data_IF_913611765153
#
_entry.id   IF_913611765153
#
_cell.length_a   1.000
_cell.length_b   1.000
_cell.length_c   1.000
_cell.angle_alpha   90.00
_cell.angle_beta   90.00
_cell.angle_gamma   90.00
#
_symmetry.space_group_name_H-M   'P 1'
#
loop_
_entity.id
_entity.type
_entity.pdbx_description
1 polymer ?
#
# COMPACT_ATOMS: atom_id res chain seq x y z
N UNK A 1 -70.19 29.57 1.95
CA UNK A 1 -69.07 29.36 1.01
C UNK A 1 -67.08 29.25 1.74
N UNK A 2 -66.86 28.22 1.90
CA UNK A 2 -65.57 27.92 2.96
C UNK A 2 -64.90 27.66 1.78
N UNK A 3 -63.32 28.57 0.98
CA UNK A 3 -62.71 28.19 0.45
C UNK A 3 -61.35 27.54 0.90
N UNK A 4 -61.66 26.30 1.05
CA UNK A 4 -60.16 25.56 1.22
C UNK A 4 -59.28 25.51 0.67
N UNK A 5 -57.86 26.24 0.98
CA UNK A 5 -56.35 26.91 0.71
C UNK A 5 -55.66 25.21 0.71
N UNK A 6 -55.20 24.64 -0.38
CA UNK A 6 -54.69 23.29 -0.22
C UNK A 6 -53.09 23.90 -0.22
N UNK A 7 -52.59 23.87 1.04
CA UNK A 7 -50.40 24.14 1.02
C UNK A 7 -50.38 22.63 0.16
N UNK A 8 -49.63 23.65 -0.86
CA UNK A 8 -48.81 22.54 -1.48
C UNK A 8 -47.57 22.38 -0.72
N UNK A 9 -47.19 20.84 0.12
CA UNK A 9 -46.08 20.08 0.52
C UNK A 9 -44.79 20.86 -0.40
N UNK A 10 -43.99 21.88 0.29
CA UNK A 10 -42.64 22.50 -0.22
C UNK A 10 -41.86 20.81 0.02
N UNK A 11 -41.57 19.96 -0.90
CA UNK A 11 -40.55 18.84 -1.30
C UNK A 11 -39.48 19.32 -0.10
N UNK A 12 -39.25 18.28 0.60
CA UNK A 12 -37.79 18.64 1.46
C UNK A 12 -36.63 18.15 0.17
N UNK A 13 -35.98 19.42 -0.28
CA UNK A 13 -34.60 19.09 -0.32
C UNK A 13 -34.30 17.80 -0.24
N UNK A 14 -34.06 16.71 -1.70
CA UNK A 14 -33.33 15.75 -1.34
C UNK A 14 -32.07 15.64 -1.34
N UNK A 15 -31.27 15.31 -0.06
CA UNK A 15 -30.17 15.51 0.36
C UNK A 15 -29.26 14.82 -0.19
N UNK A 16 -29.27 14.74 -1.72
CA UNK A 16 -27.71 13.61 -2.07
C UNK A 16 -26.72 13.53 -1.53
N UNK A 17 -26.83 12.03 -1.66
CA UNK A 17 -25.67 11.35 -0.34
C UNK A 17 -24.81 11.98 -0.64
N UNK A 18 -23.56 12.16 -0.29
CA UNK A 18 -22.46 12.58 0.14
C UNK A 18 -21.71 11.58 -0.72
N UNK A 19 -21.08 12.20 -1.79
CA UNK A 19 -20.11 11.51 -2.77
C UNK A 19 -19.14 10.36 -2.24
N UNK A 20 -19.48 9.21 -2.22
CA UNK A 20 -18.40 8.10 -2.13
C UNK A 20 -17.52 8.10 -2.50
N UNK A 21 -16.73 8.39 -1.39
CA UNK A 21 -15.04 8.40 -1.14
C UNK A 21 -14.34 8.09 -2.49
N UNK A 22 -14.45 8.26 -3.72
CA UNK A 22 -14.25 6.73 -4.75
C UNK A 22 -13.24 7.68 -6.03
N UNK A 23 -12.34 7.24 -6.67
CA UNK A 23 -11.63 7.74 -7.32
C UNK A 23 -10.49 8.50 -7.35
N UNK A 24 -9.42 8.53 -7.95
CA UNK A 24 -8.03 8.80 -8.07
C UNK A 24 -8.06 10.75 -7.15
N UNK A 25 -9.01 11.18 -7.77
CA UNK A 25 -8.79 12.78 -7.32
C UNK A 25 -9.35 12.96 -5.59
N UNK A 26 -10.39 12.13 -5.21
CA UNK A 26 -11.02 11.99 -4.25
C UNK A 26 -9.62 11.70 -3.36
N UNK A 27 -9.08 10.39 -3.77
CA UNK A 27 -7.86 10.19 -3.00
C UNK A 27 -6.49 10.91 -2.58
N UNK A 28 -6.38 11.58 -4.20
CA UNK A 28 -4.83 12.19 -3.64
C UNK A 28 -5.68 13.75 -3.35
N UNK A 29 -6.43 14.01 -3.07
CA UNK A 29 -6.75 15.19 -2.47
C UNK A 29 -6.62 14.94 -0.41
N UNK A 30 -6.67 13.93 0.01
CA UNK A 30 -6.44 12.90 1.34
C UNK A 30 -5.29 13.17 1.82
N UNK A 31 -4.37 13.11 0.95
CA UNK A 31 -2.81 12.82 1.21
C UNK A 31 -2.26 14.03 1.14
N UNK A 32 -1.56 14.49 2.11
CA UNK A 32 -0.49 16.07 2.08
C UNK A 32 0.84 15.55 1.53
N UNK A 33 1.14 16.46 0.77
CA UNK A 33 1.95 16.26 0.14
C UNK A 33 3.44 16.47 0.67
N UNK A 34 3.94 15.21 1.67
CA UNK A 34 4.81 14.75 2.05
C UNK A 34 5.68 14.16 1.70
N UNK A 35 7.51 14.86 1.73
CA UNK A 35 8.05 13.92 1.43
C UNK A 35 8.75 12.71 2.42
N UNK A 36 8.99 11.54 2.39
CA UNK A 36 9.48 10.39 3.02
C UNK A 36 10.37 10.41 2.65
N UNK A 37 11.68 9.83 3.13
CA UNK A 37 13.19 9.73 2.88
C UNK A 37 13.34 8.59 3.67
N UNK A 38 14.08 7.64 3.02
CA UNK A 38 14.94 6.45 3.51
C UNK A 38 16.08 6.46 3.95
N UNK A 39 17.16 6.60 4.86
CA UNK A 39 18.81 7.05 4.59
C UNK A 39 18.92 5.28 5.21
N UNK A 40 18.72 4.70 4.36
CA UNK A 40 19.19 2.74 4.31
C UNK A 40 19.79 2.19 3.35
N UNK A 41 19.91 2.84 2.57
CA UNK A 41 20.88 2.10 1.31
C UNK A 41 22.30 3.22 1.62
N UNK A 42 23.26 2.05 0.98
CA UNK A 42 24.60 2.00 0.79
C UNK A 42 24.91 1.63 -0.57
N UNK A 43 25.57 2.69 -1.19
CA UNK A 43 26.64 2.30 -2.68
C UNK A 43 27.95 2.31 -2.49
N UNK A 44 28.34 1.65 -2.80
CA UNK A 44 29.97 0.95 -3.22
C UNK A 44 30.65 2.74 -3.46
N UNK A 45 31.54 2.96 -3.04
CA UNK A 45 31.90 4.22 -2.99
C UNK A 45 31.83 5.50 -2.59
N UNK A 46 30.15 5.04 -2.23
CA UNK A 46 29.30 6.84 -2.09
C UNK A 46 29.08 7.08 -0.36
N UNK A 47 29.11 5.90 0.10
CA UNK A 47 28.44 5.67 1.20
C UNK A 47 26.85 5.21 1.51
N UNK A 48 26.15 5.80 3.21
CA UNK A 48 24.69 6.18 3.14
C UNK A 48 24.29 7.02 1.83
N UNK A 49 23.10 6.69 1.44
CA UNK A 49 22.36 7.69 0.24
C UNK A 49 21.04 8.00 1.24
N UNK A 50 20.42 8.58 0.97
CA UNK A 50 19.06 9.11 1.03
C UNK A 50 18.02 8.86 -0.17
N UNK A 51 17.26 8.16 -0.25
CA UNK A 51 16.06 7.50 -1.07
C UNK A 51 14.22 8.31 -0.78
N UNK A 52 13.96 8.83 -1.39
CA UNK A 52 12.85 8.97 -1.35
C UNK A 52 12.26 7.64 -1.75
N UNK A 53 11.28 7.45 -0.55
CA UNK A 53 10.49 6.06 -0.59
C UNK A 53 9.46 5.88 -1.70
N UNK A 54 9.04 6.75 -2.28
CA UNK A 54 8.65 6.59 -3.68
C UNK A 54 9.28 5.97 -5.23
N UNK A 55 10.90 6.27 -4.78
CA UNK A 55 11.50 5.41 -5.80
C UNK A 55 11.69 4.06 -5.56
N UNK A 56 11.06 3.39 -4.24
CA UNK A 56 10.80 1.91 -4.41
C UNK A 56 9.82 1.76 -5.36
N UNK A 57 8.71 2.82 -6.28
CA UNK A 57 8.04 2.34 -7.58
C UNK A 57 8.96 2.42 -8.35
N UNK A 58 9.73 0.84 -8.97
CA UNK A 58 10.28 0.79 -10.62
C UNK A 58 9.43 1.04 -11.51
N UNK A 59 10.26 0.94 -12.86
CA UNK A 59 9.57 1.30 -13.89
C UNK A 59 8.60 -0.20 -13.77
N UNK A 60 7.40 0.40 -14.49
CA UNK A 60 5.97 -0.70 -14.10
C UNK A 60 6.74 -1.55 -15.47
N UNK A 61 7.35 -1.33 -16.68
CA UNK A 61 7.65 -1.80 -17.78
C UNK A 61 8.50 -3.05 -17.55
N UNK A 62 8.96 -3.29 -16.53
CA UNK A 62 10.35 -3.56 -16.17
C UNK A 62 9.84 -5.33 -16.50
N UNK A 63 11.10 -5.89 -17.29
CA UNK A 63 10.18 -7.17 -17.84
C UNK A 63 10.24 -8.22 -16.86
N UNK A 64 10.77 -8.28 -15.49
CA UNK A 64 10.81 -9.37 -14.36
C UNK A 64 9.05 -9.45 -14.08
N UNK A 65 8.49 -7.44 -14.05
CA UNK A 65 7.70 -7.54 -13.21
C UNK A 65 6.28 -7.96 -14.37
N UNK A 66 6.51 -8.08 -15.84
CA UNK A 66 5.74 -8.16 -16.84
C UNK A 66 5.52 -9.38 -17.11
N UNK A 67 6.53 -10.42 -16.81
CA UNK A 67 6.68 -11.61 -17.09
C UNK A 67 5.25 -12.40 -15.96
N UNK A 68 5.27 -11.45 -14.77
CA UNK A 68 4.20 -11.80 -13.66
C UNK A 68 3.14 -11.14 -13.93
N UNK A 69 3.17 -10.39 -14.19
CA UNK A 69 1.88 -9.43 -14.69
C UNK A 69 0.87 -9.69 -15.69
N UNK A 70 1.43 -9.85 -17.17
CA UNK A 70 0.95 -10.42 -18.33
C UNK A 70 -0.04 -12.02 -17.70
N UNK A 71 0.24 -12.67 -16.78
CA UNK A 71 -0.65 -13.55 -16.75
C UNK A 71 -1.99 -13.38 -15.92
N UNK A 72 -1.67 -12.24 -15.49
CA UNK A 72 -2.93 -11.92 -14.92
C UNK A 72 -3.77 -10.89 -16.16
N UNK A 73 -3.60 -10.81 -17.36
CA UNK A 73 -4.79 -10.28 -18.12
C UNK A 73 -5.92 -10.46 -17.85
N UNK A 74 -7.27 -9.80 -17.95
CA UNK A 74 -8.38 -10.33 -18.17
C UNK A 74 -9.19 -10.13 -16.90
N UNK A 75 -8.43 -10.49 -15.76
CA UNK A 75 -8.74 -10.76 -14.23
C UNK A 75 -9.57 -9.33 -13.89
N UNK A 76 -10.36 -9.41 -12.88
CA UNK A 76 -10.78 -8.11 -12.07
C UNK A 76 -9.04 -7.58 -11.35
N UNK A 77 -9.46 -6.19 -10.73
CA UNK A 77 -8.79 -5.43 -9.65
C UNK A 77 -8.38 -6.66 -8.49
N UNK A 78 -9.45 -7.14 -7.97
CA UNK A 78 -9.34 -7.34 -7.14
C UNK A 78 -8.33 -9.06 -7.09
N UNK A 79 -9.00 -9.42 -8.09
CA UNK A 79 -8.29 -10.68 -8.72
C UNK A 79 -6.85 -10.40 -8.94
N UNK A 80 -6.75 -9.39 -9.30
CA UNK A 80 -5.13 -9.29 -10.08
C UNK A 80 -4.60 -9.08 -8.86
N UNK A 81 -4.83 -8.38 -7.54
CA UNK A 81 -4.54 -7.71 -6.33
C UNK A 81 -3.93 -9.44 -5.48
N UNK A 82 -5.22 -10.13 -5.31
CA UNK A 82 -4.92 -11.86 -4.77
C UNK A 82 -4.09 -12.61 -5.56
N UNK A 83 -3.83 -12.48 -6.62
CA UNK A 83 -2.65 -13.64 -7.76
C UNK A 83 -0.99 -13.07 -7.48
N UNK A 84 -1.11 -11.09 -7.32
CA UNK A 84 -0.24 -10.93 -7.16
C UNK A 84 0.37 -11.59 -5.71
N UNK A 85 -0.59 -11.01 -4.82
CA UNK A 85 -0.11 -11.43 -3.36
C UNK A 85 0.49 -13.01 -2.78
N UNK A 86 -0.52 -14.21 -3.91
CA UNK A 86 -0.21 -15.59 -3.86
C UNK A 86 1.27 -15.86 -4.94
N UNK A 87 1.64 -14.72 -5.86
CA UNK A 87 2.50 -14.92 -6.30
C UNK A 87 4.20 -14.77 -5.30
N UNK A 88 3.80 -13.49 -4.23
CA UNK A 88 4.77 -13.15 -3.67
C UNK A 88 4.98 -14.12 -2.93
N UNK A 89 4.17 -14.25 -1.79
CA UNK A 89 3.74 -15.77 -1.32
C UNK A 89 4.72 -17.20 -1.79
N UNK A 90 4.42 -17.39 -2.94
CA UNK A 90 5.04 -18.59 -3.54
C UNK A 90 6.47 -18.58 -4.05
N UNK A 91 6.84 -17.40 -4.00
CA UNK A 91 8.13 -16.85 -4.53
C UNK A 91 9.04 -16.70 -4.06
N UNK A 92 8.68 -15.58 -2.64
CA UNK A 92 9.54 -15.25 -1.99
C UNK A 92 9.89 -15.65 -0.61
N UNK A 93 10.98 -15.78 0.32
CA UNK A 93 11.45 -16.59 1.08
C UNK A 93 11.45 -15.26 2.21
N UNK A 94 10.95 -15.86 3.20
CA UNK A 94 10.81 -14.77 4.41
C UNK A 94 12.01 -14.79 5.28
N UNK A 95 13.51 -13.59 5.12
CA UNK A 95 14.51 -13.68 5.89
C UNK A 95 14.49 -13.04 6.50
N UNK A 96 15.10 -12.32 7.50
CA UNK A 96 15.42 -11.17 8.16
C UNK A 96 16.14 -10.63 8.00
N UNK A 97 16.54 -9.26 7.83
CA UNK A 97 17.68 -7.75 7.05
C UNK A 97 18.93 -8.65 7.94
N UNK A 98 18.39 -8.77 9.28
CA UNK A 98 20.09 -9.14 10.05
C UNK A 98 20.77 -10.06 9.35
N UNK A 99 20.07 -11.30 8.96
CA UNK A 99 20.32 -12.41 8.59
C UNK A 99 20.99 -12.66 7.24
N UNK A 100 20.37 -11.88 6.27
CA UNK A 100 20.57 -11.42 4.92
C UNK A 100 21.55 -10.71 4.70
N UNK A 101 21.76 -9.79 5.40
CA UNK A 101 22.75 -8.30 4.97
C UNK A 101 23.77 -7.96 6.20
N UNK A 102 23.54 -8.44 7.71
CA UNK A 102 23.93 -8.34 8.86
C UNK A 102 23.73 -6.84 8.67
N UNK A 103 22.14 -6.14 8.46
CA UNK A 103 21.93 -4.85 8.91
C UNK A 103 20.84 -4.78 9.23
N UNK A 104 19.91 -4.03 10.32
CA UNK A 104 19.00 -4.14 11.14
C UNK A 104 17.73 -3.56 10.31
N UNK A 105 17.94 -2.82 9.07
CA UNK A 105 16.80 -2.34 8.18
C UNK A 105 17.18 -2.38 7.11
N UNK A 106 17.14 -2.81 5.99
CA UNK A 106 17.62 -2.58 4.24
C UNK A 106 16.57 -2.71 3.19
N UNK A 107 15.61 -2.12 2.97
CA UNK A 107 15.31 -2.38 1.76
C UNK A 107 15.48 -2.34 0.42
N UNK A 108 14.74 -3.42 0.23
CA UNK A 108 15.30 -4.25 -1.29
C UNK A 108 14.17 -3.08 -2.15
N UNK A 109 15.03 -2.82 -3.76
CA UNK A 109 14.58 -2.69 -4.46
C UNK A 109 13.47 -3.66 -5.26
N UNK A 110 12.54 -3.65 -5.73
CA UNK A 110 11.71 -5.31 -6.74
C UNK A 110 12.99 -6.11 -7.18
N UNK A 111 13.59 -5.62 -8.32
CA UNK A 111 14.54 -6.31 -9.03
C UNK A 111 15.71 -6.65 -8.49
N UNK A 112 16.05 -6.38 -7.04
CA UNK A 112 17.08 -7.00 -6.20
C UNK A 112 16.32 -8.30 -5.53
N UNK A 113 15.21 -7.82 -5.10
CA UNK A 113 14.34 -8.92 -4.54
C UNK A 113 13.88 -10.18 -4.92
N UNK A 114 13.44 -9.66 -6.97
CA UNK A 114 13.42 -10.57 -7.95
C UNK A 114 14.49 -12.28 -7.83
N UNK A 115 15.89 -10.95 -7.92
CA UNK A 115 16.83 -12.00 -7.77
C UNK A 115 17.61 -12.52 -7.07
N UNK A 116 17.47 -11.95 -5.67
CA UNK A 116 17.96 -13.02 -4.30
C UNK A 116 16.75 -14.03 -3.61
N UNK A 117 15.25 -13.87 -4.28
CA UNK A 117 14.12 -14.64 -3.46
C UNK A 117 13.91 -14.42 -2.11
N UNK A 118 14.73 -13.89 -1.29
CA UNK A 118 14.50 -13.67 -0.12
C UNK A 118 14.71 -11.93 0.38
N UNK A 119 13.87 -12.27 1.67
CA UNK A 119 13.72 -10.32 2.16
C UNK A 119 12.67 -10.58 3.43
N UNK A 120 12.74 -9.62 3.92
CA UNK A 120 11.37 -9.61 4.89
C UNK A 120 10.05 -8.90 4.83
N UNK A 121 9.55 -8.12 5.62
CA UNK A 121 8.08 -7.58 5.60
C UNK A 121 8.23 -6.18 4.40
N UNK A 122 9.00 -5.42 4.58
CA UNK A 122 8.90 -4.12 3.77
C UNK A 122 9.34 -4.89 2.12
N UNK A 123 10.60 -5.58 2.04
CA UNK A 123 10.25 -6.11 0.69
C UNK A 123 10.08 -6.67 0.07
N UNK A 124 8.93 -7.69 0.44
CA UNK A 124 7.92 -8.48 -0.18
C UNK A 124 6.94 -7.25 -0.22
N UNK A 125 6.40 -6.45 0.74
CA UNK A 125 5.68 -5.56 0.59
C UNK A 125 5.81 -4.58 -0.85
N UNK A 126 6.80 -4.08 -0.79
CA UNK A 126 7.38 -3.39 -2.07
C UNK A 126 7.40 -4.13 -2.96
N UNK A 127 7.74 -5.65 -3.32
CA UNK A 127 7.93 -6.30 -4.51
C UNK A 127 5.98 -6.28 -5.03
N UNK A 128 5.10 -6.89 -3.97
CA UNK A 128 3.79 -6.67 -3.73
C UNK A 128 3.45 -5.49 -4.55
N UNK A 129 3.29 -4.44 -4.17
CA UNK A 129 3.02 -2.99 -4.49
C UNK A 129 3.39 -3.09 -6.50
N UNK A 130 4.65 -3.30 -6.23
CA UNK A 130 4.89 -3.06 -8.13
C UNK A 130 4.51 -4.10 -8.96
N UNK A 131 4.35 -5.20 -8.41
CA UNK A 131 3.04 -6.28 -9.18
C UNK A 131 1.85 -5.80 -9.67
N UNK A 132 1.56 -5.27 -8.33
CA UNK A 132 -0.13 -4.85 -8.85
C UNK A 132 0.25 -3.83 -9.75
N UNK A 133 0.88 -2.72 -9.69
CA UNK A 133 0.94 -1.80 -10.85
C UNK A 133 1.18 -2.48 -12.10
N UNK A 134 2.11 -3.14 -12.07
CA UNK A 134 2.49 -4.01 -13.16
C UNK A 134 1.35 -4.45 -14.20
N UNK A 135 0.49 -5.14 -13.10
CA UNK A 135 -0.37 -5.62 -13.71
C UNK A 135 -1.88 -4.83 -14.26
N UNK A 136 -1.35 -3.66 -13.95
CA UNK A 136 -2.42 -2.33 -14.36
C UNK A 136 -3.43 -2.13 -13.14
N UNK A 137 -3.35 -2.08 -11.84
CA UNK A 137 -4.28 -1.84 -11.35
C UNK A 137 -3.67 0.16 -10.79
N UNK A 138 -4.77 0.66 -10.45
CA UNK A 138 -4.73 2.00 -10.35
C UNK A 138 -3.71 2.58 -9.42
N UNK A 139 -2.90 3.39 -9.44
CA UNK A 139 -1.77 3.70 -8.32
C UNK A 139 -2.57 4.03 -7.09
N UNK A 140 -3.87 5.07 -7.44
CA UNK A 140 -4.62 5.17 -5.98
C UNK A 140 -5.70 4.63 -5.38
N UNK A 141 -5.41 3.04 -5.66
CA UNK A 141 -5.83 1.82 -4.98
C UNK A 141 -4.84 1.28 -4.13
N UNK A 142 -3.53 1.76 -4.50
CA UNK A 142 -2.26 0.41 -3.94
C UNK A 142 -1.69 1.41 -3.25
N UNK A 143 -1.40 0.97 -2.17
CA UNK A 143 -0.07 2.17 -1.14
C UNK A 143 0.35 1.17 -0.20
N UNK A 144 1.56 1.10 -0.07
CA UNK A 144 2.15 0.86 0.68
C UNK A 144 2.43 1.14 2.01
N UNK A 145 2.00 0.35 3.29
CA UNK A 145 2.20 1.04 4.58
C UNK A 145 2.76 0.63 5.76
N UNK A 146 3.80 1.44 6.34
CA UNK A 146 4.23 0.68 7.70
C UNK A 146 3.90 0.99 8.66
N UNK A 147 3.62 -0.02 10.18
CA UNK A 147 3.40 0.86 11.04
C UNK A 147 3.91 -0.15 12.22
N UNK A 148 2.93 -0.21 13.02
CA UNK A 148 3.10 -1.20 14.45
C UNK A 148 2.34 -2.25 14.42
N UNK A 149 3.08 -3.74 14.57
CA UNK A 149 2.54 -4.70 15.02
C UNK A 149 2.39 -5.47 16.38
N UNK A 150 1.96 -6.25 16.84
CA UNK A 150 2.21 -6.44 18.01
C UNK A 150 3.78 -6.88 18.28
N UNK A 151 4.59 -7.34 17.10
CA UNK A 151 5.61 -8.15 17.65
C UNK A 151 6.78 -6.85 16.73
N UNK A 152 6.07 -5.88 16.64
CA UNK A 152 7.00 -4.83 16.47
C UNK A 152 6.83 -3.84 15.36
N UNK A 153 8.08 -3.59 14.73
CA UNK A 153 7.58 -2.36 12.65
C UNK A 153 7.42 -3.66 12.23
N UNK A 154 6.34 -2.85 10.93
CA UNK A 154 6.08 -3.95 9.99
C UNK A 154 5.57 -3.14 9.01
N UNK A 155 5.90 -3.74 7.56
CA UNK A 155 5.36 -2.92 6.18
C UNK A 155 4.23 -4.16 5.86
N UNK A 156 3.17 -3.45 5.09
CA UNK A 156 2.43 -4.66 4.47
C UNK A 156 1.99 -3.65 3.21
N UNK A 157 1.11 -3.78 2.18
CA UNK A 157 0.02 -3.19 1.12
C UNK A 157 -1.25 -3.35 1.87
N UNK A 158 -1.51 -1.86 1.78
CA UNK A 158 -3.05 -1.49 1.85
C UNK A 158 -3.84 -0.92 0.67
N UNK A 159 -4.87 -1.86 0.21
CA UNK A 159 -5.71 -2.26 -1.21
C UNK A 159 -6.99 -1.45 -0.94
N UNK A 160 -7.48 -0.34 -1.59
CA UNK A 160 -8.79 0.12 -1.62
C UNK A 160 -10.11 -0.79 -2.26
N UNK A 161 -10.22 -1.97 -1.61
CA UNK A 161 -11.19 -2.80 -2.07
C UNK A 161 -13.27 -1.86 -2.48
N UNK A 162 -13.18 -1.50 -3.49
CA UNK A 162 -14.32 -0.79 -4.16
C UNK A 162 -15.60 -1.24 -3.46
N UNK A 163 -16.00 -2.72 -3.70
CA UNK A 163 -17.67 -2.98 -3.19
C UNK A 163 -17.69 -2.76 -1.47
N UNK A 164 -16.77 -2.88 -0.55
CA UNK A 164 -16.60 -2.74 0.91
C UNK A 164 -16.51 -1.38 1.12
N UNK A 165 -16.00 -0.55 -0.01
CA UNK A 165 -15.77 1.01 0.51
C UNK A 165 -14.63 1.44 1.44
N UNK A 166 -13.64 0.31 1.62
CA UNK A 166 -12.78 0.06 2.51
C UNK A 166 -11.16 -0.08 2.51
N UNK A 167 -10.61 0.54 2.76
CA UNK A 167 -9.15 -0.10 2.59
C UNK A 167 -8.70 -1.80 3.40
N UNK A 168 -8.07 -2.62 2.65
CA UNK A 168 -7.55 -4.00 3.50
C UNK A 168 -6.56 -4.40 3.37
N UNK A 169 -5.63 -4.98 4.13
CA UNK A 169 -4.12 -5.37 4.59
C UNK A 169 -4.15 -6.37 3.55
N UNK A 170 -3.34 -6.31 2.44
CA UNK A 170 -3.00 -7.11 1.36
C UNK A 170 -0.95 -7.43 2.33
N UNK A 171 -1.52 -8.60 3.36
CA UNK A 171 0.26 -8.82 4.12
C UNK A 171 0.70 -10.14 3.47
N UNK A 172 1.93 -10.18 3.04
CA UNK A 172 2.38 -11.28 2.47
C UNK A 172 2.96 -12.14 3.94
N UNK A 173 3.52 -11.83 5.25
CA UNK A 173 3.39 -12.11 6.43
C UNK A 173 2.26 -12.77 6.86
N UNK A 174 1.29 -12.42 7.27
CA UNK A 174 0.05 -12.16 8.27
C UNK A 174 -1.20 -12.49 7.23
N UNK A 175 -1.92 -13.58 7.38
CA UNK A 175 -2.75 -13.89 6.68
C UNK A 175 -2.93 -14.34 5.36
N UNK A 176 -2.05 -15.37 4.85
CA UNK A 176 -1.52 -15.82 3.90
C UNK A 176 -2.55 -16.72 3.11
N UNK A 177 -3.31 -17.36 4.04
CA UNK A 177 -4.65 -18.48 3.45
C UNK A 177 -5.76 -17.34 3.24
N UNK A 178 -5.70 -16.54 3.14
CA UNK A 178 -6.96 -15.52 2.56
C UNK A 178 -7.08 -15.76 1.37
N UNK A 179 -8.48 -16.02 0.60
CA UNK A 179 -8.78 -16.57 -0.47
C UNK A 179 -9.54 -15.31 -1.10
N UNK A 180 -10.56 -14.54 -0.44
CA UNK A 180 -10.95 -13.33 -1.26
C UNK A 180 -10.74 -12.00 -0.98
N UNK A 181 -10.57 -11.00 -1.46
CA UNK A 181 -10.21 -9.40 -0.83
C UNK A 181 -11.59 -9.27 0.38
N UNK A 182 -12.98 -9.16 -0.10
CA UNK A 182 -13.58 -8.84 1.52
C UNK A 182 -13.51 -9.52 2.16
N UNK A 183 -12.41 -10.96 2.02
CA UNK A 183 -12.40 -11.20 3.79
C UNK A 183 -11.33 -10.72 4.30
N UNK A 184 -10.24 -9.89 3.79
CA UNK A 184 -8.64 -9.28 4.24
C UNK A 184 -9.63 -8.64 5.25
N UNK A 185 -8.51 -8.38 6.48
CA UNK A 185 -8.70 -7.28 7.11
C UNK A 185 -8.85 -6.08 6.85
N UNK A 186 -9.37 -4.99 7.65
CA UNK A 186 -9.91 -3.60 7.58
C UNK A 186 -8.36 -3.33 8.44
N UNK A 187 -7.38 -2.82 8.20
CA UNK A 187 -6.14 -2.42 8.71
C UNK A 187 -6.79 -1.21 9.56
N UNK A 188 -7.46 -0.44 9.95
CA UNK A 188 -8.31 0.60 10.59
C UNK A 188 -8.79 -0.12 11.63
N UNK A 189 -9.31 -1.73 11.56
CA UNK A 189 -10.22 -1.92 12.63
C UNK A 189 -9.43 -3.28 13.17
N UNK A 190 -8.40 -3.84 12.48
CA UNK A 190 -8.09 -5.03 13.08
C UNK A 190 -6.95 -5.20 14.47
N UNK A 191 -7.08 -5.81 15.06
CA UNK A 191 -5.98 -5.84 16.44
C UNK A 191 -4.68 -5.68 15.98
N UNK A 192 -4.16 -6.37 14.63
CA UNK A 192 -3.04 -6.63 14.17
C UNK A 192 -2.50 -5.46 13.70
N UNK A 193 -2.97 -5.07 13.14
CA UNK A 193 -2.32 -3.38 12.72
C UNK A 193 -2.45 -2.47 13.37
N UNK A 194 -1.60 -2.11 14.90
CA UNK A 194 -2.20 -1.05 15.44
C UNK A 194 -1.97 -0.03 15.62
N UNK A 195 -0.98 0.46 14.82
CA UNK A 195 -0.72 2.11 14.02
C UNK A 195 -0.19 2.36 12.65
N UNK A 196 0.02 3.44 12.22
CA UNK A 196 0.54 3.47 10.89
C UNK A 196 1.00 4.87 11.24
N UNK A 197 2.01 4.54 11.15
CA UNK A 197 3.71 5.60 11.02
C UNK A 197 3.52 6.69 10.03
N UNK A 198 3.76 6.17 8.16
CA UNK A 198 3.33 6.66 7.55
C UNK A 198 2.83 5.08 6.26
N UNK A 199 2.65 6.34 5.24
CA UNK A 199 2.17 4.83 4.12
C UNK A 199 2.23 5.94 2.50
N UNK A 200 2.36 5.61 1.47
CA UNK A 200 3.10 5.88 0.40
C UNK A 200 2.31 4.97 -0.67
N UNK A 201 2.21 5.63 -1.90
CA UNK A 201 2.01 5.37 -3.46
C UNK A 201 2.94 6.08 -4.40
N UNK A 202 2.97 5.44 -5.43
CA UNK A 202 4.00 6.24 -6.67
C UNK A 202 3.66 7.40 -6.72
N UNK A 203 3.07 8.04 -6.29
CA UNK A 203 3.01 9.66 -6.54
C UNK A 203 3.12 10.50 -4.90
N UNK A 204 2.42 9.95 -3.81
CA UNK A 204 2.15 11.04 -2.70
C UNK A 204 2.36 9.85 -1.63
N UNK A 205 3.33 10.36 -0.46
CA UNK A 205 3.64 9.55 0.73
C UNK A 205 2.38 10.48 1.81
N UNK A 206 2.29 9.94 3.13
CA UNK A 206 1.59 10.30 3.92
C UNK A 206 2.79 9.93 5.76
N UNK A 207 2.25 11.01 6.21
CA UNK A 207 2.73 10.51 7.51
C UNK A 207 1.63 11.78 8.68
N UNK A 208 1.28 10.82 9.60
CA UNK A 208 -0.11 11.38 10.25
C UNK A 208 0.97 12.71 11.42
N UNK A 209 0.31 13.41 11.03
CA UNK A 209 0.23 14.71 12.15
C UNK A 209 1.91 15.68 11.58
N UNK A 210 2.60 15.17 10.41
CA UNK A 210 3.43 15.39 9.98
C UNK A 210 3.30 16.51 8.97
N UNK A 211 3.93 17.59 8.67
CA UNK A 211 3.58 18.63 7.52
C UNK A 211 5.05 18.50 6.71
N UNK A 212 5.58 18.62 5.94
CA UNK A 212 7.10 19.01 5.30
C UNK A 212 7.84 17.32 4.82
N UNK A 213 8.83 17.51 5.10
CA UNK A 213 9.99 16.11 5.15
C UNK A 213 10.06 15.70 5.75
N UNK A 214 9.89 14.17 5.97
CA UNK A 214 10.85 13.64 7.41
C UNK A 214 11.52 12.61 6.33
N UNK A 215 12.99 12.38 7.48
CA UNK A 215 14.31 11.37 7.21
C UNK A 215 13.63 10.58 8.49
N UNK A 216 13.67 9.32 7.64
CA UNK A 216 13.59 7.93 7.92
C UNK A 216 15.19 7.70 8.61
N UNK A 217 15.60 8.39 9.26
CA UNK A 217 17.19 7.65 9.41
C UNK A 217 17.31 6.21 10.46
N UNK A 218 17.53 5.20 10.11
CA UNK A 218 17.94 3.72 10.68
C UNK A 218 17.02 3.95 11.77
N UNK A 219 15.69 3.86 11.89
CA UNK A 219 14.72 3.38 12.65
C UNK A 219 14.99 2.45 13.57
N UNK A 220 15.31 2.73 14.45
CA UNK A 220 15.39 1.73 15.39
C UNK A 220 14.03 1.18 15.57
N UNK A 221 13.72 0.19 15.19
CA UNK A 221 12.51 0.02 15.96
C UNK A 221 12.50 -0.41 17.06
N UNK A 222 12.03 -0.39 18.31
CA UNK A 222 12.04 -0.83 19.88
C UNK A 222 11.39 -1.51 19.74
#
# INVERSE_FOLDING_TARGET
MCRWFRRKKQGQPQLTPAPVPNGEDYWNSKYPKTVVVYEGRELPNTGMIAVDVRDFFININDYQLQEVAQKLQGLSDDEKALECLRWVIANITYVADKTEYGLEEFWCYPNELLKTKKGDCDDGAILLANLMLAAGLPYWKVRLTAGAVPEGGHAYVTYYYEDGSRWVALDWCYFPNVDAVKDRPDYKNSPIYLEVWFSWNLKYAFCAGVKGEITLKKVRFL
#
